data_IF_093277337216
#
_entry.id   IF_093277337216
#
_cell.length_a   1.000
_cell.length_b   1.000
_cell.length_c   1.000
_cell.angle_alpha   90.00
_cell.angle_beta   90.00
_cell.angle_gamma   90.00
#
_symmetry.space_group_name_H-M   'P 1'
#
loop_
_entity.id
_entity.type
_entity.pdbx_description
1 polymer ?
#
# COMPACT_ATOMS: atom_id res chain seq x y z
N UNK A 1 -2.31 -12.60 -9.08
CA UNK A 1 -2.68 -13.46 -10.06
C UNK A 1 -4.13 -14.02 -9.52
N UNK A 2 -5.05 -13.99 -10.61
CA UNK A 2 -6.17 -14.88 -10.40
C UNK A 2 -6.00 -16.46 -10.64
N UNK A 3 -6.37 -17.83 -9.40
CA UNK A 3 -6.25 -18.74 -10.24
C UNK A 3 -6.89 -19.41 -10.91
N UNK A 4 -6.25 -20.04 -12.24
CA UNK A 4 -7.01 -20.14 -13.34
C UNK A 4 -8.28 -21.32 -12.38
N UNK A 5 -9.76 -20.82 -13.24
CA UNK A 5 -10.94 -21.21 -12.76
C UNK A 5 -11.56 -22.60 -14.01
N UNK A 6 -11.97 -23.95 -14.22
CA UNK A 6 -12.02 -24.45 -14.56
C UNK A 6 -13.41 -24.07 -15.36
N UNK A 7 -13.37 -24.66 -16.35
CA UNK A 7 -14.67 -24.25 -17.27
C UNK A 7 -15.73 -25.11 -16.71
N UNK A 8 -16.19 -26.20 -16.18
CA UNK A 8 -16.93 -26.82 -15.38
C UNK A 8 -17.77 -26.36 -14.22
N UNK A 9 -16.62 -25.93 -13.54
CA UNK A 9 -17.16 -25.05 -12.38
C UNK A 9 -18.03 -23.77 -12.59
N UNK A 10 -17.57 -22.97 -13.77
CA UNK A 10 -18.38 -21.74 -14.27
C UNK A 10 -20.10 -22.09 -14.84
N UNK A 11 -19.51 -23.15 -15.33
CA UNK A 11 -21.28 -23.33 -15.86
C UNK A 11 -21.97 -24.42 -15.18
N UNK A 12 -21.70 -24.98 -13.80
CA UNK A 12 -22.40 -25.67 -12.85
C UNK A 12 -22.42 -25.20 -11.76
N UNK A 13 -21.79 -23.85 -11.60
CA UNK A 13 -22.47 -22.58 -10.67
C UNK A 13 -22.17 -21.34 -10.87
N UNK A 14 -23.58 -21.02 -11.92
CA UNK A 14 -24.24 -19.67 -12.91
C UNK A 14 -23.52 -17.89 -11.43
N UNK A 15 -24.14 -18.99 -10.43
CA UNK A 15 -23.64 -17.26 -9.32
C UNK A 15 -22.60 -17.02 -9.62
N UNK A 16 -21.89 -17.89 -8.80
CA UNK A 16 -20.20 -17.88 -9.14
C UNK A 16 -19.41 -17.29 -10.54
N UNK A 17 -19.75 -17.89 -11.45
CA UNK A 17 -19.36 -16.98 -12.75
C UNK A 17 -19.92 -15.74 -13.25
N UNK A 18 -21.19 -14.85 -12.64
CA UNK A 18 -21.35 -14.11 -12.28
C UNK A 18 -20.94 -12.93 -11.77
N UNK A 19 -20.50 -13.88 -10.52
CA UNK A 19 -19.20 -12.75 -9.43
C UNK A 19 -17.84 -12.57 -10.41
N UNK A 20 -17.34 -13.85 -11.00
CA UNK A 20 -16.04 -14.04 -11.65
C UNK A 20 -16.19 -13.66 -12.38
N UNK A 21 -16.56 -13.21 -13.07
CA UNK A 21 -16.62 -11.93 -14.47
C UNK A 21 -16.92 -10.67 -13.84
N UNK A 22 -17.49 -10.44 -12.61
CA UNK A 22 -17.38 -9.43 -12.50
C UNK A 22 -16.02 -8.45 -11.84
N UNK A 23 -15.86 -9.65 -11.00
CA UNK A 23 -14.55 -9.23 -10.26
C UNK A 23 -13.29 -8.99 -11.29
N UNK A 24 -13.12 -10.02 -12.66
CA UNK A 24 -11.97 -9.64 -13.34
C UNK A 24 -12.44 -9.54 -14.23
N UNK A 25 -12.96 -8.92 -14.60
CA UNK A 25 -13.83 -7.90 -16.07
C UNK A 25 -14.20 -6.37 -15.44
N UNK A 26 -14.55 -6.49 -14.39
CA UNK A 26 -15.19 -5.20 -13.75
C UNK A 26 -14.11 -4.84 -12.57
N UNK A 27 -13.85 -5.20 -11.93
CA UNK A 27 -13.24 -4.58 -10.45
C UNK A 27 -11.36 -4.90 -10.43
N UNK A 28 -10.91 -6.10 -10.83
CA UNK A 28 -9.42 -6.38 -10.55
C UNK A 28 -8.97 -6.30 -12.02
N UNK A 29 -6.89 -5.93 -11.49
CA UNK A 29 -6.63 -6.17 -12.95
C UNK A 29 -6.18 -7.36 -12.67
N UNK A 30 -5.64 -7.99 -14.11
CA UNK A 30 -4.67 -8.85 -14.21
C UNK A 30 -3.71 -10.14 -12.71
N UNK A 31 -3.25 -9.04 -12.55
CA UNK A 31 -2.19 -9.12 -10.78
C UNK A 31 -3.18 -9.48 -9.70
N UNK A 32 -4.07 -8.90 -9.58
CA UNK A 32 -5.13 -8.94 -8.46
C UNK A 32 -5.02 -7.62 -8.15
N UNK A 33 -4.95 -6.70 -8.02
CA UNK A 33 -4.99 -5.49 -7.47
C UNK A 33 -6.29 -4.72 -8.34
N UNK A 34 -7.01 -3.98 -7.19
CA UNK A 34 -8.51 -3.31 -7.53
C UNK A 34 -7.85 -2.29 -8.51
N UNK A 35 -8.51 -1.90 -9.46
CA UNK A 35 -9.06 -1.23 -10.63
C UNK A 35 -9.27 0.16 -9.85
N UNK A 36 -9.96 0.10 -8.96
CA UNK A 36 -10.66 1.78 -8.21
C UNK A 36 -9.73 1.91 -6.83
N UNK A 37 -9.36 1.36 -6.47
CA UNK A 37 -8.25 1.50 -5.49
C UNK A 37 -7.13 1.51 -5.68
N UNK A 38 -6.22 3.01 -6.19
CA UNK A 38 -4.71 2.80 -6.82
C UNK A 38 -3.84 3.29 -5.62
N UNK A 39 -4.86 2.84 -4.10
CA UNK A 39 -4.20 3.20 -2.92
C UNK A 39 -3.22 1.66 -2.44
N UNK A 40 -2.11 1.55 -2.97
CA UNK A 40 -0.67 1.06 -2.65
C UNK A 40 -0.43 2.28 -1.26
N UNK A 41 -0.72 3.27 -1.79
CA UNK A 41 0.38 4.60 -0.59
C UNK A 41 -0.20 4.23 0.55
N UNK A 42 -0.82 3.20 1.49
CA UNK A 42 -1.37 3.27 2.78
C UNK A 42 -0.73 1.83 3.31
N UNK A 43 -0.04 0.98 2.24
CA UNK A 43 0.16 -0.12 2.62
C UNK A 43 1.77 -0.37 2.57
N UNK A 44 2.27 0.60 2.03
CA UNK A 44 3.86 0.69 1.96
C UNK A 44 4.07 1.80 3.29
N UNK A 45 3.44 2.71 3.98
CA UNK A 45 3.63 3.31 5.19
C UNK A 45 3.53 2.65 6.00
N UNK A 46 2.85 1.05 6.10
CA UNK A 46 3.04 0.64 7.39
C UNK A 46 4.09 -0.03 7.28
N UNK A 47 4.88 -0.88 6.00
CA UNK A 47 6.26 -1.65 5.98
C UNK A 47 7.15 -0.50 6.27
N UNK A 48 7.52 0.59 5.63
CA UNK A 48 8.36 1.81 6.08
C UNK A 48 8.35 1.93 7.51
N UNK A 49 7.55 2.22 8.31
CA UNK A 49 7.65 2.43 9.94
C UNK A 49 7.83 1.50 10.87
N UNK A 50 8.10 -0.13 10.15
CA UNK A 50 8.02 -1.61 10.98
C UNK A 50 9.76 -1.50 10.59
N UNK A 51 10.72 -0.88 9.53
CA UNK A 51 12.03 -0.98 9.37
C UNK A 51 12.99 -0.33 9.50
N UNK A 52 12.73 1.09 9.98
CA UNK A 52 13.46 1.96 9.94
C UNK A 52 13.40 2.94 12.00
N UNK A 53 14.27 2.55 12.52
CA UNK A 53 14.00 2.97 13.57
C UNK A 53 14.19 4.60 13.66
N UNK A 54 13.87 5.69 13.35
CA UNK A 54 14.10 6.75 12.86
C UNK A 54 15.38 7.50 13.65
N UNK A 55 15.95 7.55 12.81
CA UNK A 55 16.95 8.44 13.52
C UNK A 55 17.18 9.49 13.78
N UNK A 56 17.54 9.44 14.82
CA UNK A 56 17.51 10.83 15.74
C UNK A 56 17.89 12.32 15.18
N UNK A 57 16.93 12.91 14.31
CA UNK A 57 17.30 14.35 13.75
C UNK A 57 16.84 15.38 14.77
N UNK A 58 16.84 15.19 16.15
CA UNK A 58 16.54 16.26 17.14
C UNK A 58 17.69 16.92 17.99
N UNK A 59 19.15 16.32 17.17
CA UNK A 59 20.28 17.43 17.51
C UNK A 59 21.35 17.83 16.77
N UNK A 60 20.39 19.10 16.49
CA UNK A 60 20.69 20.20 15.30
C UNK A 60 20.08 21.63 15.56
N UNK A 61 19.90 22.16 16.82
CA UNK A 61 19.72 23.87 16.91
C UNK A 61 19.80 24.26 17.74
N UNK A 62 21.14 23.79 18.62
CA UNK A 62 21.53 25.37 19.91
C UNK A 62 22.43 26.11 19.21
N UNK A 63 22.12 27.22 18.61
CA UNK A 63 22.76 28.24 18.18
C UNK A 63 23.33 28.60 19.26
N UNK A 64 24.88 28.49 19.80
CA UNK A 64 25.41 29.38 21.03
C UNK A 64 25.69 30.69 20.60
N UNK A 65 25.37 31.80 20.93
CA UNK A 65 25.69 33.01 21.38
C UNK A 65 26.29 33.40 22.27
N UNK A 66 27.76 34.13 21.69
CA UNK A 66 28.28 33.80 23.37
C UNK A 66 28.50 35.37 23.98
N UNK A 67 28.28 35.79 24.99
CA UNK A 67 28.03 37.24 25.49
C UNK A 67 28.87 38.03 25.35
N UNK A 68 28.74 39.78 24.88
CA UNK A 68 29.11 40.36 24.82
C UNK A 68 30.23 40.84 25.77
N UNK A 69 31.85 40.65 26.10
CA UNK A 69 32.66 41.40 26.81
C UNK A 69 32.50 43.12 26.50
N UNK A 70 32.09 44.03 27.66
CA UNK A 70 31.73 45.10 27.46
C UNK A 70 33.16 45.38 28.44
N UNK A 71 34.10 46.32 28.16
CA UNK A 71 35.22 46.36 28.71
C UNK A 71 35.22 47.28 29.64
#
# INVERSE_FOLDING_TARGET
>A
MFPPVDNSTLKNNPKFSSLYSVLTEGILNSNGTSKYYPGQKERIQVTAVSIYPLPNQLLEKVEYVPPRHTY
#
